data_IF_074170882209
#
_entry.id   IF_074170882209
#
_cell.length_a   1.000
_cell.length_b   1.000
_cell.length_c   1.000
_cell.angle_alpha   90.00
_cell.angle_beta   90.00
_cell.angle_gamma   90.00
#
_symmetry.space_group_name_H-M   'P 1'
#
loop_
_entity.id
_entity.type
_entity.pdbx_description
1 polymer ?
#
# COMPACT_ATOMS: atom_id res chain seq x y z
N UNK A 1 29.39 -48.10 -31.03
CA UNK A 1 29.37 -48.18 -29.99
C UNK A 1 29.62 -46.99 -29.09
N UNK A 2 29.11 -46.35 -28.22
CA UNK A 2 29.40 -45.64 -27.30
C UNK A 2 29.35 -43.98 -27.13
N UNK A 3 28.53 -43.06 -26.60
CA UNK A 3 27.61 -42.72 -25.98
C UNK A 3 27.52 -41.41 -25.90
N UNK A 4 25.77 -41.54 -25.99
CA UNK A 4 25.25 -40.14 -26.00
C UNK A 4 25.27 -39.64 -24.59
N UNK A 5 26.16 -38.47 -24.77
CA UNK A 5 25.97 -37.82 -23.14
C UNK A 5 24.63 -37.10 -22.95
N UNK A 6 24.11 -37.40 -22.36
CA UNK A 6 22.80 -37.13 -21.70
C UNK A 6 22.58 -35.68 -21.54
N UNK A 7 21.92 -35.00 -22.66
CA UNK A 7 21.43 -33.51 -21.64
C UNK A 7 20.47 -33.64 -20.75
N UNK A 8 21.23 -33.36 -19.38
CA UNK A 8 20.48 -33.19 -17.92
C UNK A 8 19.81 -32.32 -18.11
N UNK A 9 18.12 -32.56 -18.11
CA UNK A 9 17.40 -31.43 -18.10
C UNK A 9 17.29 -30.39 -16.95
N UNK A 10 17.54 -28.69 -17.24
CA UNK A 10 17.21 -27.95 -16.48
C UNK A 10 15.41 -27.51 -17.40
N UNK A 11 14.83 -28.13 -16.90
CA UNK A 11 13.53 -27.82 -16.40
C UNK A 11 13.48 -27.29 -15.06
N UNK A 12 14.41 -26.66 -14.66
CA UNK A 12 13.49 -25.66 -14.08
C UNK A 12 11.81 -25.61 -13.82
N UNK A 13 11.01 -26.40 -13.31
CA UNK A 13 9.53 -26.28 -13.82
C UNK A 13 9.33 -24.61 -13.15
N UNK A 14 9.32 -23.84 -14.17
CA UNK A 14 8.42 -23.16 -14.16
C UNK A 14 7.15 -23.55 -13.51
N UNK A 15 6.64 -22.46 -12.41
CA UNK A 15 5.91 -23.17 -11.43
C UNK A 15 4.82 -22.14 -12.43
N UNK A 16 3.63 -23.09 -12.86
CA UNK A 16 2.60 -22.49 -13.50
C UNK A 16 2.30 -21.43 -12.12
N UNK A 17 2.42 -20.25 -12.51
CA UNK A 17 1.81 -19.14 -11.59
C UNK A 17 1.05 -19.00 -10.81
N UNK A 18 1.27 -19.26 -9.27
CA UNK A 18 0.57 -19.62 -8.51
C UNK A 18 -0.87 -18.92 -8.31
N UNK A 19 -2.21 -18.87 -7.82
CA UNK A 19 -2.96 -17.74 -7.31
C UNK A 19 -1.91 -16.28 -6.54
N UNK A 20 -1.66 -16.08 -7.14
CA UNK A 20 -1.55 -14.71 -7.04
C UNK A 20 -2.25 -13.74 -6.06
N UNK A 21 -2.14 -13.87 -4.48
CA UNK A 21 -3.20 -13.49 -2.85
C UNK A 21 -2.29 -12.08 -2.71
N UNK A 22 -3.16 -11.22 -3.29
CA UNK A 22 -2.68 -9.95 -3.33
C UNK A 22 -3.31 -8.79 -1.93
N UNK A 23 -2.37 -8.71 -1.15
CA UNK A 23 -2.90 -7.83 0.05
C UNK A 23 -2.97 -6.53 -0.49
N UNK A 24 -3.90 -6.11 -0.66
CA UNK A 24 -4.71 -4.30 -1.49
C UNK A 24 -4.65 -3.81 -0.08
N UNK A 25 -3.63 -2.50 -0.95
CA UNK A 25 -2.70 -1.74 -0.03
C UNK A 25 -2.81 -1.90 1.36
N UNK A 26 -1.82 -2.97 1.21
CA UNK A 26 -1.50 -4.58 2.22
C UNK A 26 -2.53 -5.14 2.72
N UNK A 27 -3.24 -5.02 3.85
CA UNK A 27 -4.38 -5.77 4.95
C UNK A 27 -5.73 -4.31 5.11
N UNK A 28 -5.49 -3.67 4.22
CA UNK A 28 -6.58 -2.41 4.74
C UNK A 28 -7.87 -3.04 5.32
N UNK A 29 -8.73 -3.93 5.67
CA UNK A 29 -9.42 -4.47 6.23
C UNK A 29 -9.30 -4.88 7.56
N UNK A 30 -8.03 -4.99 8.47
CA UNK A 30 -7.65 -5.13 9.01
C UNK A 30 -6.51 -4.09 10.11
N UNK A 31 -5.89 -3.36 9.25
CA UNK A 31 -5.07 -2.39 9.63
C UNK A 31 -4.99 -0.59 8.38
N UNK A 32 -4.86 0.13 9.11
CA UNK A 32 -4.76 1.33 8.36
C UNK A 32 -4.16 1.39 6.96
N UNK A 33 -4.50 1.32 5.88
CA UNK A 33 -3.98 1.01 4.70
C UNK A 33 -2.90 2.17 4.05
N UNK A 34 -1.90 0.97 3.20
CA UNK A 34 -0.95 1.92 2.59
C UNK A 34 0.27 2.05 3.90
N UNK A 35 -0.14 1.80 4.85
CA UNK A 35 0.86 2.02 6.02
C UNK A 35 1.72 0.61 6.56
N UNK A 36 2.66 0.58 7.27
CA UNK A 36 3.60 -0.39 7.67
C UNK A 36 3.21 -1.09 8.19
N UNK A 37 1.81 -0.93 9.36
CA UNK A 37 1.36 -2.63 10.26
C UNK A 37 0.02 -3.42 8.87
N UNK A 38 -0.16 -2.45 8.18
CA UNK A 38 -1.12 -2.83 7.05
C UNK A 38 -0.24 -4.06 5.88
N UNK A 39 1.15 -3.52 5.72
CA UNK A 39 1.93 -4.63 5.13
C UNK A 39 2.37 -5.43 5.92
N UNK A 40 2.51 -5.63 7.56
CA UNK A 40 2.89 -6.61 8.36
C UNK A 40 1.85 -7.44 8.82
N UNK A 41 0.64 -6.91 8.44
CA UNK A 41 -0.57 -7.72 8.65
C UNK A 41 -0.71 -8.17 7.58
N UNK A 42 -0.44 -7.67 6.33
CA UNK A 42 -0.54 -8.93 4.98
C UNK A 42 0.61 -10.01 4.84
N UNK A 43 1.69 -9.99 5.48
CA UNK A 43 2.48 -10.37 5.42
C UNK A 43 2.24 -11.64 6.65
N UNK A 44 1.84 -11.54 7.65
CA UNK A 44 1.42 -12.22 8.36
C UNK A 44 0.37 -13.35 7.82
N UNK A 45 -0.68 -13.19 6.71
CA UNK A 45 -1.84 -13.89 6.35
C UNK A 45 -0.97 -14.49 5.24
N UNK A 46 0.10 -14.44 4.68
CA UNK A 46 1.02 -15.45 4.11
C UNK A 46 0.49 -14.74 2.33
N UNK A 47 0.14 -13.32 2.54
CA UNK A 47 0.01 -12.55 0.98
C UNK A 47 0.94 -13.19 -0.15
N UNK A 48 0.82 -13.40 -1.43
CA UNK A 48 1.77 -13.71 -2.30
C UNK A 48 2.50 -12.56 -2.95
N UNK A 49 1.93 -11.13 -2.92
CA UNK A 49 2.28 -10.19 -2.82
C UNK A 49 1.16 -9.18 -2.01
N UNK A 50 2.17 -8.26 -1.92
CA UNK A 50 1.59 -6.42 -1.31
C UNK A 50 1.50 -5.43 -2.48
N UNK A 51 -0.08 -5.21 -2.46
CA UNK A 51 -0.41 -4.22 -3.10
C UNK A 51 -0.29 -2.59 -2.79
N UNK A 52 0.41 -2.06 -3.30
CA UNK A 52 0.04 -0.54 -2.93
C UNK A 52 -0.31 0.77 -4.25
N UNK A 53 -0.33 1.81 -3.40
CA UNK A 53 -0.47 2.60 -4.26
C UNK A 53 0.39 3.87 -4.03
N UNK A 54 0.74 4.63 -5.43
CA UNK A 54 1.64 5.75 -5.00
C UNK A 54 1.56 7.09 -5.68
N UNK A 55 1.89 8.11 -5.00
CA UNK A 55 1.89 9.64 -5.30
C UNK A 55 3.58 10.24 -5.35
N UNK A 56 3.69 11.86 -5.86
CA UNK A 56 4.51 12.36 -5.86
C UNK A 56 4.58 13.44 -5.67
N UNK A 57 5.22 14.08 -4.55
CA UNK A 57 5.53 15.45 -3.44
C UNK A 57 5.61 16.62 -4.54
N UNK A 58 5.42 17.75 -3.75
CA UNK A 58 6.04 18.74 -3.86
C UNK A 58 7.54 19.04 -4.68
N UNK A 59 8.42 18.21 -3.67
CA UNK A 59 9.70 17.86 -4.08
C UNK A 59 10.51 16.50 -4.64
N UNK A 60 9.38 15.87 -5.18
CA UNK A 60 9.80 15.06 -5.76
C UNK A 60 9.99 13.73 -5.37
N UNK A 61 9.96 13.72 -4.35
CA UNK A 61 9.52 12.17 -3.38
C UNK A 61 8.69 11.80 -3.51
N UNK A 62 8.45 10.16 -4.06
CA UNK A 62 7.75 9.09 -4.02
C UNK A 62 6.85 9.22 -2.93
N UNK A 63 5.61 8.95 -2.57
CA UNK A 63 5.32 8.69 -1.36
C UNK A 63 4.08 7.54 -1.77
N UNK A 64 3.96 6.76 -0.32
CA UNK A 64 2.74 5.62 -1.08
C UNK A 64 1.28 6.11 -0.48
N UNK A 65 0.59 6.51 -1.33
CA UNK A 65 -0.80 6.83 -1.20
C UNK A 65 -1.72 6.54 -2.06
N UNK A 66 -3.00 6.39 -1.99
CA UNK A 66 -3.97 5.96 -2.71
C UNK A 66 -4.94 7.30 -3.75
N UNK A 67 -4.94 8.36 -2.83
CA UNK A 67 -5.66 9.41 -3.42
C UNK A 67 -4.85 10.79 -3.65
N UNK A 68 -5.37 11.19 -4.98
CA UNK A 68 -3.93 12.63 -5.66
C UNK A 68 -4.53 13.68 -4.30
N UNK A 69 -5.67 13.54 -3.52
CA UNK A 69 -5.55 14.57 -2.04
C UNK A 69 -5.91 13.96 -1.41
N UNK A 70 -4.80 14.10 0.11
CA UNK A 70 -4.68 13.39 1.16
C UNK A 70 -6.81 13.25 1.75
N UNK A 71 -7.12 12.35 2.14
CA UNK A 71 -8.20 11.79 2.27
C UNK A 71 -9.02 12.47 3.64
N UNK A 72 -9.80 13.24 3.25
CA UNK A 72 -10.22 13.62 5.22
C UNK A 72 -11.07 12.74 6.11
N UNK A 73 -11.30 11.54 5.57
CA UNK A 73 -11.98 10.57 5.59
C UNK A 73 -10.75 9.32 6.75
N UNK A 74 -9.40 9.42 6.11
CA UNK A 74 -8.52 8.70 7.08
C UNK A 74 -6.89 9.72 7.44
N UNK A 75 -7.59 11.12 7.25
CA UNK A 75 -5.96 11.79 7.34
C UNK A 75 -6.43 13.18 8.28
N UNK A 76 -5.46 13.28 9.47
CA UNK A 76 -5.26 13.80 10.39
C UNK A 76 -4.52 14.62 10.64
N UNK A 77 -4.73 16.39 10.95
CA UNK A 77 -3.74 16.92 11.04
C UNK A 77 -2.59 17.25 12.27
N UNK A 78 -1.22 18.27 12.40
CA UNK A 78 -0.77 17.33 13.24
C UNK A 78 -1.19 18.17 15.08
N UNK A 79 -2.50 18.73 14.64
CA UNK A 79 -2.94 19.01 16.31
C UNK A 79 -3.76 17.92 16.29
N UNK A 80 -4.47 16.69 15.63
CA UNK A 80 -5.37 15.68 15.28
C UNK A 80 -6.73 15.33 14.83
N UNK A 81 -6.72 16.73 14.10
CA UNK A 81 -7.96 17.44 14.01
C UNK A 81 -8.17 16.35 12.45
N UNK A 82 -9.39 16.62 12.31
CA UNK A 82 -9.74 15.67 10.52
C UNK A 82 -9.70 16.83 9.81
N UNK A 83 -9.27 16.87 8.56
CA UNK A 83 -8.82 17.40 7.27
C UNK A 83 -10.58 17.82 7.25
N UNK A 84 -10.74 18.93 6.62
CA UNK A 84 -12.01 19.60 5.66
C UNK A 84 -11.68 19.33 4.22
N UNK A 85 -12.64 19.45 3.51
CA UNK A 85 -12.57 19.40 2.10
C UNK A 85 -12.95 20.93 1.67
N UNK A 86 -12.02 21.27 0.96
CA UNK A 86 -10.87 20.11 -0.06
C UNK A 86 -9.35 20.09 0.91
N UNK A 87 -9.20 19.00 0.99
CA UNK A 87 -7.84 18.49 1.24
C UNK A 87 -6.86 19.11 -0.01
N UNK A 88 -5.63 19.29 0.63
CA UNK A 88 -4.13 19.46 0.07
C UNK A 88 -4.21 18.55 -0.81
N UNK A 89 -3.30 18.75 -2.50
CA UNK A 89 -3.12 17.45 -3.13
C UNK A 89 -1.75 17.18 -2.49
N UNK A 90 -1.41 15.70 -2.63
CA UNK A 90 0.13 14.93 -2.15
C UNK A 90 1.38 16.28 -3.21
N UNK A 91 0.95 16.53 -4.21
CA UNK A 91 1.57 16.95 -5.23
C UNK A 91 2.05 18.82 -4.97
N UNK A 92 0.64 18.96 -4.02
CA UNK A 92 0.96 20.64 -3.62
C UNK A 92 1.88 20.76 -2.34
N UNK A 93 2.22 19.58 -1.54
CA UNK A 93 3.01 19.25 -0.28
C UNK A 93 4.76 18.42 -0.78
N UNK A 94 5.77 19.13 -0.08
CA UNK A 94 7.19 19.07 0.27
C UNK A 94 6.74 17.45 1.05
N UNK A 95 7.95 16.60 0.81
CA UNK A 95 7.80 15.06 1.34
C UNK A 95 7.82 15.63 3.53
N UNK A 96 8.25 16.38 3.72
CA UNK A 96 8.40 16.68 5.24
C UNK A 96 7.35 17.53 5.49
N UNK A 97 6.51 18.30 4.97
CA UNK A 97 4.71 18.20 4.87
C UNK A 97 3.84 17.48 5.11
N UNK A 98 4.07 16.92 4.39
CA UNK A 98 3.53 15.42 4.30
C UNK A 98 3.64 14.39 5.53
N UNK A 99 4.74 14.34 5.89
CA UNK A 99 5.22 13.35 7.58
C UNK A 99 4.76 14.43 8.29
N UNK A 100 3.67 15.74 8.40
CA UNK A 100 3.28 16.00 9.64
C UNK A 100 1.78 15.72 9.41
N UNK A 101 1.29 14.83 8.77
CA UNK A 101 0.16 14.16 9.06
C UNK A 101 -0.10 12.73 9.51
N UNK A 102 -1.16 12.78 9.86
CA UNK A 102 -1.33 11.28 10.36
C UNK A 102 -2.14 10.79 10.14
N UNK A 103 -2.32 9.40 9.03
CA UNK A 103 -3.13 8.46 8.62
C UNK A 103 -3.65 7.42 8.99
N UNK A 104 -3.37 6.96 10.92
CA UNK A 104 -3.40 5.56 11.03
C UNK A 104 -4.49 5.22 12.15
N UNK A 105 -5.57 6.07 11.43
CA UNK A 105 -7.05 5.66 11.79
C UNK A 105 -7.93 5.89 10.71
N UNK A 106 -9.40 5.20 10.80
CA UNK A 106 -10.23 6.08 9.80
C UNK A 106 -11.47 6.85 10.85
N UNK A 107 -12.16 7.93 10.17
CA UNK A 107 -12.69 8.95 10.66
C UNK A 107 -13.61 7.94 11.24
N UNK A 108 -14.26 7.80 12.20
CA UNK A 108 -15.44 6.96 12.97
C UNK A 108 -16.81 7.81 12.74
N UNK A 109 -17.80 6.92 12.07
CA UNK A 109 -19.24 7.44 11.28
C UNK A 109 -19.45 7.90 10.18
N UNK A 110 -17.84 7.92 9.05
CA UNK A 110 -18.14 7.97 7.76
C UNK A 110 -18.55 6.80 6.90
N UNK A 111 -18.69 7.13 5.37
CA UNK A 111 -19.40 5.58 4.89
C UNK A 111 -17.90 5.12 4.55
N UNK A 112 -16.37 5.68 4.80
CA UNK A 112 -15.49 4.83 3.93
C UNK A 112 -15.37 3.95 5.24
N UNK A 113 -15.93 3.96 6.60
CA UNK A 113 -15.39 3.42 7.68
C UNK A 113 -16.47 2.03 7.52
N UNK A 114 -17.41 2.17 7.08
CA UNK A 114 -18.52 1.40 7.20
C UNK A 114 -18.37 0.04 5.82
N UNK A 115 -16.70 0.37 5.55
CA UNK A 115 -16.41 -1.00 4.25
C UNK A 115 -15.29 -2.15 4.97
N UNK A 116 -15.13 -1.92 6.44
CA UNK A 116 -14.38 -2.28 7.07
C UNK A 116 -15.16 -3.16 8.52
#
# INVERSE_FOLDING_TARGET
MRGLVALVGALAAMSAAGFDLQGHRGARGLAPENTLPAFAAALSLGVSTLELDVGVSADGVVVIAHDRRLNPDITRDAAGNWLAHPAPTIRSLSFAQLQGYDVGRIRPGVDYARRY
#
